data_IF_301632786841
#
_entry.id   IF_301632786841
#
_cell.length_a   1.000
_cell.length_b   1.000
_cell.length_c   1.000
_cell.angle_alpha   90.00
_cell.angle_beta   90.00
_cell.angle_gamma   90.00
#
_symmetry.space_group_name_H-M   'P 1'
#
loop_
_entity.id
_entity.type
_entity.pdbx_description
1 polymer ?
#
# COMPACT_ATOMS: atom_id res chain seq x y z
N UNK A 1 15.15 34.07 -34.01
CA UNK A 1 14.60 33.47 -32.84
C UNK A 1 12.99 33.81 -32.58
N UNK A 2 12.30 32.76 -33.08
CA UNK A 2 10.88 32.62 -33.20
C UNK A 2 10.48 33.71 -31.87
N UNK A 3 9.53 34.71 -32.07
CA UNK A 3 8.60 35.28 -31.16
C UNK A 3 7.81 33.85 -30.28
N UNK A 4 8.32 33.76 -28.61
CA UNK A 4 7.16 32.13 -28.23
C UNK A 4 6.05 32.79 -28.66
N UNK A 5 5.18 31.72 -29.53
CA UNK A 5 3.68 32.31 -29.26
C UNK A 5 3.07 32.50 -28.04
N UNK A 6 2.29 33.71 -27.42
CA UNK A 6 1.75 33.52 -26.19
C UNK A 6 0.15 32.63 -26.52
N UNK A 7 0.65 31.30 -25.40
CA UNK A 7 -0.93 30.88 -25.41
C UNK A 7 -1.65 31.27 -24.65
N UNK A 8 -3.09 31.92 -25.04
CA UNK A 8 -4.45 32.52 -23.75
C UNK A 8 -4.82 31.15 -22.78
N UNK A 9 -4.56 31.18 -22.06
CA UNK A 9 -5.25 30.01 -21.17
C UNK A 9 -6.44 30.48 -20.57
N UNK A 10 -7.68 30.21 -20.58
CA UNK A 10 -9.02 30.73 -19.11
C UNK A 10 -8.87 29.95 -17.87
N UNK A 11 -8.45 31.07 -16.94
CA UNK A 11 -8.24 30.55 -15.54
C UNK A 11 -9.01 29.33 -15.74
N UNK A 12 -10.03 29.55 -15.50
CA UNK A 12 -11.34 29.11 -14.79
C UNK A 12 -11.31 27.28 -15.37
N UNK A 13 -11.22 27.40 -17.23
CA UNK A 13 -11.12 25.89 -17.28
C UNK A 13 -9.60 25.43 -17.03
N UNK A 14 -8.74 26.35 -16.83
CA UNK A 14 -7.32 25.33 -16.61
C UNK A 14 -7.75 24.58 -14.62
N UNK A 15 -8.14 25.61 -14.01
CA UNK A 15 -8.35 25.56 -12.85
C UNK A 15 -9.70 24.34 -12.38
N UNK A 16 -10.36 24.35 -13.49
CA UNK A 16 -10.98 23.06 -13.42
C UNK A 16 -10.59 21.86 -13.66
N UNK A 17 -9.78 21.79 -14.98
CA UNK A 17 -9.09 20.27 -15.35
C UNK A 17 -7.89 20.35 -14.20
N UNK A 18 -7.04 21.39 -13.52
CA UNK A 18 -6.24 21.11 -13.06
C UNK A 18 -6.42 20.20 -11.81
N UNK A 19 -7.82 20.71 -11.07
CA UNK A 19 -8.45 20.41 -9.54
C UNK A 19 -9.14 18.38 -10.28
N UNK A 20 -9.38 18.42 -10.61
CA UNK A 20 -9.93 16.93 -11.29
C UNK A 20 -8.84 16.04 -11.82
N UNK A 21 -7.79 16.66 -12.45
CA UNK A 21 -6.74 16.01 -12.78
C UNK A 21 -6.20 15.50 -11.34
N UNK A 22 -6.16 16.13 -10.09
CA UNK A 22 -5.38 16.10 -9.03
C UNK A 22 -6.44 15.30 -8.26
N UNK A 23 -7.81 15.55 -8.01
CA UNK A 23 -8.89 14.62 -7.36
C UNK A 23 -8.82 13.42 -8.31
N UNK A 24 -8.41 13.14 -8.77
CA UNK A 24 -8.54 11.52 -9.92
C UNK A 24 -7.43 10.92 -9.62
N UNK A 25 -6.07 11.58 -9.44
CA UNK A 25 -4.86 11.12 -9.04
C UNK A 25 -5.17 10.40 -7.55
N UNK A 26 -5.60 11.71 -6.76
CA UNK A 26 -5.65 11.13 -4.85
C UNK A 26 -6.20 9.82 -5.29
N UNK A 27 -7.94 10.20 -5.69
CA UNK A 27 -8.47 8.81 -5.48
C UNK A 27 -8.53 7.29 -6.04
N UNK A 28 -7.40 7.33 -7.22
CA UNK A 28 -6.71 6.37 -7.89
C UNK A 28 -5.50 5.69 -7.48
N UNK A 29 -4.36 6.67 -7.08
CA UNK A 29 -3.28 6.19 -6.74
C UNK A 29 -2.63 6.68 -5.12
N UNK A 30 -3.43 7.34 -4.49
CA UNK A 30 -3.16 7.48 -3.58
C UNK A 30 -4.09 6.97 -1.96
N UNK A 31 -5.08 7.34 -1.74
CA UNK A 31 -5.89 7.36 -0.97
C UNK A 31 -6.91 6.14 -0.36
N UNK A 32 -7.41 5.68 -1.55
CA UNK A 32 -7.93 4.28 -1.71
C UNK A 32 -7.06 2.82 -1.90
N UNK A 33 -7.30 1.92 -1.08
CA UNK A 33 -6.91 0.55 -1.29
C UNK A 33 -7.36 -0.02 -2.47
N UNK A 34 -6.64 -1.31 -3.08
CA UNK A 34 -7.49 -2.21 -4.39
C UNK A 34 -8.07 -2.93 -3.40
N UNK A 35 -9.22 -3.06 -3.63
CA UNK A 35 -10.10 -4.63 -3.18
C UNK A 35 -9.71 -5.66 -3.32
N UNK A 36 -8.55 -5.94 -4.35
CA UNK A 36 -7.66 -7.58 -4.26
C UNK A 36 -6.82 -7.81 -3.22
N UNK A 37 -6.47 -6.85 -3.05
CA UNK A 37 -5.25 -6.53 -2.00
C UNK A 37 -5.37 -6.29 -0.81
N UNK A 38 -6.17 -5.09 -0.65
CA UNK A 38 -6.26 -4.16 0.36
C UNK A 38 -5.38 -3.31 0.49
N UNK A 39 -4.62 -2.84 0.22
CA UNK A 39 -3.25 -1.93 -0.10
C UNK A 39 -3.41 -1.03 -0.71
N UNK A 40 -2.87 -0.09 -0.29
CA UNK A 40 -2.67 1.45 -1.01
C UNK A 40 -1.63 1.42 -2.14
N UNK A 41 -1.39 1.82 -2.89
CA UNK A 41 -0.12 1.97 -3.54
C UNK A 41 1.08 1.96 -2.79
N UNK A 42 1.20 2.93 -1.54
CA UNK A 42 2.33 3.41 -1.19
C UNK A 42 2.61 1.96 -0.50
N UNK A 43 1.71 1.10 0.20
CA UNK A 43 1.86 0.01 1.13
C UNK A 43 2.60 -1.41 0.24
N UNK A 44 1.59 -1.15 -1.21
CA UNK A 44 2.10 -2.14 -1.69
C UNK A 44 3.38 -1.95 -2.09
N UNK A 45 4.35 -1.18 -2.49
CA UNK A 45 5.30 -0.62 -2.97
C UNK A 45 6.18 -0.84 -2.33
N UNK A 46 6.25 -0.81 -0.87
CA UNK A 46 6.79 -1.04 0.18
C UNK A 46 6.73 -2.21 0.92
N UNK A 47 5.85 -3.45 0.82
CA UNK A 47 5.93 -4.79 0.74
C UNK A 47 6.55 -5.64 -0.67
N UNK A 48 6.31 -5.08 -2.07
CA UNK A 48 7.27 -5.78 -3.05
C UNK A 48 8.47 -4.84 -2.80
N UNK A 49 9.08 -3.77 -2.56
CA UNK A 49 10.69 -3.55 -2.59
C UNK A 49 11.21 -4.60 -1.56
N UNK A 50 10.62 -4.57 -0.29
CA UNK A 50 10.80 -5.59 0.79
C UNK A 50 11.08 -7.12 0.39
N UNK A 51 10.51 -7.40 -0.13
CA UNK A 51 10.23 -8.95 -0.98
C UNK A 51 11.54 -9.26 -1.95
N UNK A 52 11.55 -8.07 -3.19
CA UNK A 52 12.54 -8.29 -3.60
C UNK A 52 14.09 -7.87 -3.13
N UNK A 53 14.12 -6.98 -1.99
CA UNK A 53 15.65 -6.95 -0.89
C UNK A 53 15.65 -8.54 -0.48
N UNK A 54 15.04 -9.67 -0.82
CA UNK A 54 14.84 -10.66 0.17
C UNK A 54 15.00 -10.21 2.09
N UNK A 55 14.19 -9.30 2.08
CA UNK A 55 14.15 -9.18 3.76
C UNK A 55 12.80 -9.83 3.86
N UNK A 56 12.94 -10.92 5.03
CA UNK A 56 11.86 -12.05 4.95
C UNK A 56 12.06 -12.90 6.56
N UNK A 57 10.66 -13.47 7.11
CA UNK A 57 10.85 -12.86 9.06
C UNK A 57 11.49 -14.00 9.15
N UNK A 58 12.59 -14.78 8.32
CA UNK A 58 13.37 -15.58 9.42
C UNK A 58 15.27 -15.10 8.69
N UNK A 59 14.86 -13.98 8.43
CA UNK A 59 16.05 -12.79 8.00
C UNK A 59 16.52 -12.02 9.06
N UNK A 60 17.57 -11.20 9.24
CA UNK A 60 18.01 -10.01 10.77
C UNK A 60 17.01 -9.02 9.70
N UNK A 61 16.44 -8.17 10.62
CA UNK A 61 15.66 -6.88 10.51
C UNK A 61 17.51 -5.88 9.69
N UNK A 62 16.29 -5.11 8.88
CA UNK A 62 17.06 -3.80 7.87
C UNK A 62 16.88 -3.09 8.57
N UNK A 63 17.70 -1.87 8.29
CA UNK A 63 17.33 -0.42 8.64
C UNK A 63 15.84 0.28 7.89
N UNK A 64 15.17 0.85 8.50
CA UNK A 64 14.22 1.51 7.59
C UNK A 64 14.76 2.61 6.79
N UNK A 65 15.50 3.29 6.82
CA UNK A 65 16.20 3.95 5.81
C UNK A 65 16.62 3.17 4.67
N UNK A 66 16.84 2.19 4.60
CA UNK A 66 17.19 1.64 3.65
C UNK A 66 16.16 0.50 2.42
N UNK A 67 15.33 0.64 3.60
CA UNK A 67 13.78 0.36 2.97
C UNK A 67 13.49 1.15 2.02
N UNK A 68 12.97 2.70 3.15
CA UNK A 68 12.51 4.11 2.21
C UNK A 68 13.36 4.26 1.22
N UNK A 69 14.46 3.99 0.78
CA UNK A 69 15.43 4.52 0.02
C UNK A 69 15.21 3.55 -1.15
N UNK A 70 15.44 2.32 -0.61
CA UNK A 70 14.64 1.56 -2.04
C UNK A 70 13.54 2.28 -2.63
N UNK A 71 12.48 1.82 -1.74
CA UNK A 71 10.90 2.22 -2.51
C UNK A 71 11.12 3.96 -3.31
N UNK A 72 11.56 4.51 -2.44
CA UNK A 72 11.68 6.06 -3.24
C UNK A 72 12.57 5.59 -4.72
N UNK A 73 13.50 4.81 -5.02
CA UNK A 73 14.86 4.79 -5.87
C UNK A 73 13.85 4.36 -7.08
N UNK A 74 12.75 3.07 -6.58
CA UNK A 74 12.54 2.80 -7.76
C UNK A 74 10.48 2.62 -8.40
N UNK A 75 10.43 3.21 -7.29
CA UNK A 75 8.79 2.71 -7.43
C UNK A 75 7.96 4.04 -6.66
N UNK A 76 8.16 4.62 -5.95
CA UNK A 76 7.79 5.60 -5.55
C UNK A 76 7.86 7.05 -5.39
N UNK A 77 8.19 8.08 -6.46
CA UNK A 77 8.78 9.29 -6.59
C UNK A 77 7.96 10.38 -5.52
N UNK A 78 7.86 9.84 -4.16
CA UNK A 78 7.15 11.14 -3.52
C UNK A 78 8.34 11.46 -2.12
N UNK A 79 7.71 11.99 -1.17
CA UNK A 79 8.20 12.06 0.26
C UNK A 79 8.80 11.28 0.58
N UNK A 80 9.89 10.92 1.33
CA UNK A 80 10.68 9.96 2.35
C UNK A 80 9.61 9.80 3.39
N UNK A 81 9.21 11.15 4.03
CA UNK A 81 8.49 11.04 5.51
C UNK A 81 6.95 10.37 5.28
N UNK A 82 6.58 10.12 3.85
CA UNK A 82 5.03 9.37 3.56
C UNK A 82 5.24 7.85 3.41
N UNK A 83 6.51 7.68 3.08
CA UNK A 83 6.82 6.16 2.67
C UNK A 83 7.12 5.62 4.15
N UNK A 84 7.88 6.67 4.95
CA UNK A 84 8.43 5.85 6.15
C UNK A 84 6.89 5.97 7.19
N UNK A 85 6.33 6.69 6.78
CA UNK A 85 5.10 6.80 8.05
C UNK A 85 4.02 5.66 7.48
N UNK A 86 3.92 5.43 6.46
CA UNK A 86 2.79 4.10 5.55
C UNK A 86 3.56 3.08 6.48
N UNK A 87 4.92 3.22 6.01
CA UNK A 87 5.67 1.34 6.45
C UNK A 87 5.38 1.19 8.29
N UNK A 88 5.48 2.61 9.09
CA UNK A 88 5.34 2.58 10.17
C UNK A 88 4.33 2.30 11.27
N UNK A 89 3.04 2.58 10.36
CA UNK A 89 1.73 2.06 10.30
C UNK A 89 1.74 0.62 10.34
N UNK A 90 2.47 0.03 9.38
CA UNK A 90 2.13 -1.45 8.55
C UNK A 90 2.74 -2.15 9.90
N UNK A 91 3.55 -1.44 10.42
CA UNK A 91 4.59 -2.40 11.99
C UNK A 91 3.52 -2.55 13.38
N UNK A 92 2.46 -1.25 13.80
CA UNK A 92 2.39 -0.62 14.47
C UNK A 92 0.98 -1.94 14.69
N UNK A 93 0.88 -2.50 15.97
CA UNK A 93 -0.11 -3.38 16.58
C UNK A 93 -0.82 -3.05 16.90
N UNK A 94 -1.46 -1.55 17.16
CA UNK A 94 -2.77 -0.68 16.89
C UNK A 94 -3.21 -0.29 16.03
N UNK A 95 -2.78 0.23 15.21
CA UNK A 95 -2.68 0.82 13.82
C UNK A 95 -3.60 -0.24 13.04
N UNK A 96 -3.16 -1.86 12.85
CA UNK A 96 -2.91 -3.45 12.34
C UNK A 96 -3.39 -4.34 13.24
N UNK A 97 -4.42 -4.77 12.75
CA UNK A 97 -4.84 -6.06 13.58
C UNK A 97 -4.37 -7.39 13.10
N UNK A 98 -3.18 -7.15 12.05
CA UNK A 98 -2.23 -8.20 11.61
C UNK A 98 -1.34 -7.25 11.23
N UNK A 99 0.22 -7.30 12.15
CA UNK A 99 0.51 -6.32 11.08
C UNK A 99 1.21 -6.68 9.98
N UNK A 100 1.70 -6.11 8.82
CA UNK A 100 2.65 -6.99 7.70
C UNK A 100 3.74 -6.81 7.79
N UNK A 101 4.49 -5.96 8.81
CA UNK A 101 5.74 -5.64 8.80
C UNK A 101 6.18 -6.13 10.57
N UNK A 102 6.86 -6.52 10.84
CA UNK A 102 8.05 -7.23 11.71
C UNK A 102 8.97 -5.79 12.16
N UNK A 103 8.81 -5.16 12.97
CA UNK A 103 9.79 -3.66 12.87
C UNK A 103 10.40 -3.39 14.41
N UNK A 104 11.19 -3.64 14.40
CA UNK A 104 12.35 -3.42 15.22
C UNK A 104 12.71 -1.61 16.07
N UNK A 105 12.66 -1.75 17.34
CA UNK A 105 12.81 -0.01 17.84
C UNK A 105 11.29 0.66 18.06
N UNK A 106 11.52 1.91 18.20
CA UNK A 106 9.79 2.45 18.41
C UNK A 106 9.92 2.99 17.36
N UNK A 107 8.29 2.48 16.79
CA UNK A 107 7.32 2.64 15.77
C UNK A 107 6.32 3.41 16.31
N UNK A 108 6.41 4.51 17.23
CA UNK A 108 4.93 5.22 17.82
C UNK A 108 4.70 4.73 18.92
N UNK A 109 3.95 5.49 19.76
CA UNK A 109 2.46 4.58 20.67
C UNK A 109 1.04 4.99 20.06
N UNK A 110 0.40 4.38 20.55
CA UNK A 110 -1.07 4.29 21.12
C UNK A 110 -1.66 5.99 21.35
N UNK A 111 -0.86 6.62 22.14
CA UNK A 111 -1.14 8.06 22.47
C UNK A 111 -0.57 8.97 21.75
N UNK A 112 -0.41 8.83 20.31
CA UNK A 112 0.22 9.13 19.57
C UNK A 112 1.59 9.73 19.33
N UNK A 113 2.50 9.16 19.90
CA UNK A 113 3.80 9.09 20.12
C UNK A 113 4.46 9.21 18.47
N UNK A 114 5.13 9.93 17.61
CA UNK A 114 5.93 9.72 16.23
C UNK A 114 6.73 7.78 16.45
N UNK A 115 6.79 7.64 15.58
CA UNK A 115 8.03 6.72 15.48
C UNK A 115 9.26 7.70 15.77
N UNK A 116 10.07 7.00 15.99
CA UNK A 116 12.03 7.48 15.86
C UNK A 116 11.93 8.03 14.41
N UNK A 117 13.20 8.51 14.00
CA UNK A 117 13.94 8.65 12.94
C UNK A 117 13.92 7.16 12.38
N UNK A 118 13.88 6.65 10.83
CA UNK A 118 14.05 5.97 10.48
C UNK A 118 15.64 5.67 10.31
N UNK A 119 16.70 6.21 10.69
CA UNK A 119 17.62 5.30 10.74
C UNK A 119 17.97 4.84 11.93
N UNK A 120 17.25 4.66 13.10
CA UNK A 120 17.36 3.92 14.33
C UNK A 120 16.60 2.82 14.23
N UNK A 121 15.37 2.65 13.85
CA UNK A 121 14.06 1.44 13.65
C UNK A 121 14.93 0.70 12.48
N UNK A 122 14.99 -0.59 12.63
CA UNK A 122 14.69 -1.67 11.83
C UNK A 122 13.41 -2.27 11.48
N UNK A 123 13.16 -3.01 10.44
CA UNK A 123 12.37 -4.16 9.79
C UNK A 123 12.60 -5.26 8.79
N UNK A 124 11.72 -5.67 8.76
CA UNK A 124 11.53 -7.25 7.97
C UNK A 124 10.10 -7.64 7.69
N UNK A 125 9.71 -7.99 6.43
CA UNK A 125 8.18 -8.53 6.47
C UNK A 125 8.03 -9.74 7.70
N UNK A 126 6.43 -9.61 7.55
CA UNK A 126 5.93 -10.17 8.93
C UNK A 126 5.51 -11.75 8.32
N UNK A 127 5.16 -12.47 8.75
CA UNK A 127 4.59 -13.86 8.28
C UNK A 127 2.82 -13.37 7.64
N UNK A 128 2.40 -12.72 7.90
CA UNK A 128 1.27 -12.43 7.59
C UNK A 128 1.80 -11.52 6.11
N UNK A 129 2.48 -10.70 6.14
CA UNK A 129 2.67 -9.98 4.73
C UNK A 129 3.46 -11.41 3.93
N UNK A 130 4.30 -12.27 4.20
CA UNK A 130 4.48 -13.40 3.33
C UNK A 130 3.47 -14.26 2.54
N UNK A 131 2.47 -14.35 4.01
CA UNK A 131 1.27 -15.14 3.05
C UNK A 131 0.42 -14.60 2.10
N UNK A 132 0.58 -12.83 1.91
CA UNK A 132 -0.08 -11.78 0.67
C UNK A 132 0.95 -11.90 -0.37
N UNK A 133 2.14 -12.87 0.01
CA UNK A 133 3.58 -12.39 -1.05
C UNK A 133 3.21 -13.88 -1.92
N UNK A 134 2.84 -14.93 -1.22
CA UNK A 134 3.43 -16.61 -1.45
C UNK A 134 3.21 -17.03 -2.73
N UNK A 135 2.33 -16.63 -3.49
CA UNK A 135 2.14 -17.20 -5.21
C UNK A 135 2.49 -16.02 -5.98
N UNK A 136 3.74 -15.21 -5.53
CA UNK A 136 4.50 -13.89 -6.39
C UNK A 136 5.25 -14.55 -7.78
N UNK A 137 5.47 -15.20 -7.28
CA UNK A 137 6.65 -16.57 -8.12
C UNK A 137 5.64 -17.45 -9.01
N UNK A 138 4.26 -17.25 -8.86
CA UNK A 138 3.36 -18.21 -10.45
C UNK A 138 2.73 -17.55 -11.20
N UNK A 139 3.43 -16.61 -11.83
CA UNK A 139 2.98 -15.41 -12.31
C UNK A 139 1.18 -15.02 -12.19
N UNK A 140 0.67 -15.07 -11.04
CA UNK A 140 -0.76 -14.73 -10.57
C UNK A 140 -1.37 -13.04 -11.11
N UNK A 141 0.20 -12.43 -11.34
CA UNK A 141 -0.18 -10.62 -11.08
C UNK A 141 0.18 -10.38 -12.25
N UNK A 142 -0.62 -9.10 -12.77
CA UNK A 142 -0.19 -8.58 -13.82
C UNK A 142 1.34 -7.26 -13.20
N UNK A 143 2.02 -6.91 -13.75
CA UNK A 143 2.89 -6.33 -14.24
C UNK A 143 2.49 -4.47 -14.46
N UNK A 144 3.26 -3.73 -14.48
CA UNK A 144 3.29 -2.31 -14.77
C UNK A 144 4.75 -1.53 -15.28
N UNK A 145 4.70 -0.92 -15.82
CA UNK A 145 5.92 -0.14 -15.65
C UNK A 145 6.09 1.11 -14.15
N UNK A 146 6.80 1.30 -14.02
CA UNK A 146 7.48 2.30 -12.71
C UNK A 146 6.95 3.49 -13.54
N UNK A 147 7.48 4.38 -12.82
CA UNK A 147 7.22 5.99 -12.95
C UNK A 147 8.22 6.48 -13.49
N UNK A 148 9.07 5.62 -14.36
CA UNK A 148 10.34 5.98 -15.34
C UNK A 148 10.50 5.20 -16.21
N UNK A 149 10.08 3.89 -16.18
CA UNK A 149 9.69 2.95 -17.39
C UNK A 149 11.11 2.29 -17.49
N UNK A 150 12.22 2.30 -16.47
CA UNK A 150 13.29 1.54 -16.18
C UNK A 150 13.18 0.22 -15.99
N UNK A 151 11.90 0.04 -14.64
CA UNK A 151 11.12 -1.36 -13.97
C UNK A 151 9.93 -1.69 -14.28
N UNK A 152 9.48 -3.05 -13.45
CA UNK A 152 7.87 -2.83 -13.31
C UNK A 152 7.73 -3.24 -12.12
N UNK A 153 6.83 -3.00 -11.58
CA UNK A 153 5.93 -3.04 -10.52
C UNK A 153 4.65 -4.06 -10.32
N UNK A 154 4.18 -4.44 -9.64
CA UNK A 154 2.90 -5.15 -9.58
C UNK A 154 2.00 -3.95 -9.06
N UNK A 155 0.56 -4.73 -10.15
CA UNK A 155 -0.67 -3.53 -10.02
C UNK A 155 -0.77 -4.15 -8.94
N UNK A 156 -1.10 -5.31 -8.66
CA UNK A 156 -1.78 -5.65 -7.03
C UNK A 156 -0.42 -6.83 -6.40
N UNK A 157 -0.95 -7.22 -5.26
CA UNK A 157 -0.25 -8.20 -4.78
C UNK A 157 -1.48 -9.91 -4.82
N UNK A 158 -0.73 -10.87 -5.07
CA UNK A 158 -1.64 -12.07 -4.72
C UNK A 158 -2.58 -12.29 -3.56
N UNK A 159 -2.12 -11.69 -2.85
CA UNK A 159 -3.25 -11.93 -1.58
C UNK A 159 -3.81 -13.46 -1.32
N UNK A 160 -3.34 -14.25 -0.28
CA UNK A 160 -3.45 -15.36 -0.32
C UNK A 160 -4.91 -15.41 1.38
N UNK A 161 -4.38 -14.30 1.64
CA UNK A 161 -5.24 -13.08 3.07
C UNK A 161 -6.47 -12.34 2.66
N UNK A 162 -7.27 -12.44 2.53
CA UNK A 162 -8.13 -11.31 2.83
C UNK A 162 -7.99 -10.38 3.54
N UNK A 163 -6.87 -9.44 2.94
CA UNK A 163 -6.16 -8.38 3.71
C UNK A 163 -7.15 -7.14 4.44
N UNK A 164 -7.95 -6.88 3.23
CA UNK A 164 -8.94 -5.95 3.08
C UNK A 164 -9.74 -6.01 4.20
N UNK A 165 -10.55 -7.18 4.64
CA UNK A 165 -11.55 -7.48 5.47
C UNK A 165 -10.45 -7.74 7.24
N UNK A 166 -9.27 -8.78 7.11
CA UNK A 166 -9.04 -8.44 8.36
C UNK A 166 -8.22 -7.60 8.71
N UNK A 167 -7.49 -6.49 8.06
CA UNK A 167 -6.82 -5.39 8.54
C UNK A 167 -7.39 -4.15 8.07
N UNK A 168 -8.57 -4.46 7.25
CA UNK A 168 -9.63 -3.22 7.43
C UNK A 168 -8.81 -2.12 6.03
N UNK A 169 -9.66 -1.18 5.84
CA UNK A 169 -9.23 -0.26 5.33
C UNK A 169 -9.47 1.20 5.64
N UNK A 170 -8.76 2.60 6.22
CA UNK A 170 -9.33 3.93 6.31
C UNK A 170 -8.51 4.90 4.73
N UNK A 171 -9.30 5.69 4.34
CA UNK A 171 -8.71 6.44 3.25
C UNK A 171 -9.64 7.95 2.97
N UNK A 172 -9.20 9.10 3.07
CA UNK A 172 -9.65 10.29 2.37
C UNK A 172 -9.20 10.59 1.13
N UNK A 173 -10.09 10.94 0.30
CA UNK A 173 -9.88 11.10 -0.90
C UNK A 173 -10.67 12.00 -1.40
N UNK A 174 -10.48 12.93 -2.68
CA UNK A 174 -11.58 14.07 -2.96
C UNK A 174 -12.72 13.59 -3.46
N UNK A 175 -14.08 14.33 -2.27
CA UNK A 175 -15.20 13.81 -2.84
C UNK A 175 -15.46 12.75 -2.42
N UNK A 176 -14.90 11.32 -1.93
CA UNK A 176 -14.96 9.99 -1.11
C UNK A 176 -14.20 9.57 -0.03
N UNK A 177 -14.57 8.87 0.30
CA UNK A 177 -13.26 8.25 2.26
C UNK A 177 -14.10 6.97 1.77
N UNK A 178 -13.14 6.10 2.58
CA UNK A 178 -13.50 4.96 2.65
C UNK A 178 -13.42 4.76 4.19
N UNK A 179 -13.67 3.89 4.87
CA UNK A 179 -13.79 3.00 6.07
C UNK A 179 -13.89 1.47 6.51
N UNK A 180 -13.48 0.88 6.29
CA UNK A 180 -13.66 -0.99 6.72
C UNK A 180 -13.29 -1.10 7.60
N UNK A 181 -13.99 -1.81 8.59
CA UNK A 181 -12.98 -2.43 9.90
C UNK A 181 -12.63 -2.91 9.99
N UNK A 182 -11.38 -3.54 10.96
CA UNK A 182 -10.70 -4.94 10.65
C UNK A 182 -11.64 -5.87 11.41
N UNK A 183 -11.20 -7.27 10.67
CA UNK A 183 -12.16 -8.53 11.54
C UNK A 183 -11.08 -9.31 11.31
N UNK A 184 -11.80 -10.53 12.62
CA UNK A 184 -11.35 -11.72 12.67
C UNK A 184 -10.89 -12.51 11.60
N UNK A 185 -9.60 -13.13 11.30
CA UNK A 185 -9.49 -14.07 10.15
C UNK A 185 -10.30 -14.91 10.40
N UNK A 186 -10.60 -16.03 11.25
CA UNK A 186 -11.45 -17.22 11.41
C UNK A 186 -12.76 -17.19 10.67
N UNK A 187 -13.08 -15.74 12.03
CA UNK A 187 -14.66 -15.72 11.14
C UNK A 187 -14.63 -15.25 9.35
N UNK A 188 -14.25 -14.52 9.14
CA UNK A 188 -13.85 -14.49 7.85
C UNK A 188 -13.73 -15.48 6.94
N UNK A 189 -13.07 -16.66 7.42
CA UNK A 189 -12.52 -17.65 6.35
C UNK A 189 -13.45 -18.27 6.36
N UNK A 190 -14.53 -18.29 7.99
CA UNK A 190 -15.77 -19.06 8.17
C UNK A 190 -17.00 -18.34 6.78
N UNK A 191 -16.42 -17.05 7.02
CA UNK A 191 -17.94 -16.44 6.08
C UNK A 191 -17.66 -16.70 4.55
N UNK A 192 -16.04 -17.06 4.01
CA UNK A 192 -15.86 -17.37 3.17
C UNK A 192 -16.85 -18.67 2.38
N UNK A 193 -16.11 -19.41 2.90
CA UNK A 193 -16.72 -21.15 3.34
C UNK A 193 -17.72 -21.51 3.21
N UNK A 194 -18.72 -20.92 3.53
CA UNK A 194 -20.19 -20.54 3.86
C UNK A 194 -20.65 -19.90 2.08
N UNK A 195 -20.21 -18.82 1.92
CA UNK A 195 -20.35 -18.09 0.34
C UNK A 195 -19.91 -19.14 -0.82
N UNK A 196 -18.71 -20.19 -0.65
CA UNK A 196 -18.27 -21.16 -1.54
C UNK A 196 -19.68 -22.36 -1.59
N UNK A 197 -20.16 -22.61 -0.04
CA UNK A 197 -21.27 -23.87 -0.27
C UNK A 197 -22.21 -22.99 -0.96
N UNK A 198 -22.70 -21.94 -0.92
CA UNK A 198 -23.82 -21.69 -1.40
C UNK A 198 -24.03 -20.66 -2.99
N UNK A 199 -22.03 -20.75 -3.59
CA UNK A 199 -22.40 -19.88 -4.83
C UNK A 199 -23.41 -20.59 -5.88
N UNK A 200 -23.43 -21.83 -6.11
CA UNK A 200 -24.33 -22.33 -6.93
C UNK A 200 -26.33 -21.98 -6.75
N UNK A 201 -26.51 -21.04 -5.68
CA UNK A 201 -27.88 -20.79 -5.22
C UNK A 201 -28.18 -19.22 -5.42
N UNK A 202 -27.30 -18.34 -5.80
CA UNK A 202 -26.87 -17.38 -5.85
C UNK A 202 -27.86 -16.67 -7.30
N UNK A 203 -28.18 -17.76 -7.88
CA UNK A 203 -29.03 -17.19 -9.42
C UNK A 203 -30.86 -18.25 -9.20
N UNK A 204 -31.09 -17.91 -8.20
CA UNK A 204 -32.76 -18.53 -8.18
C UNK A 204 -33.52 -16.82 -7.98
#
# INVERSE_FOLDING_TARGET
>A
MDATSIKKININTEMQQSYLDYAMSVIVSRALPDARDGLKPVQRRILYAMYDMGIRPDQPHRKSARIVGEVLGKYHPHGDTAVYEAMARMAQDFSERYPLIDGQGNFGSIDGDPPAAMRYTEARLSEAAVEILRQFDMDTVEFTENFDGSLTEPIVLPSALPNMLVNGAAGIAVGMATNIPPHNLGEVTDALVLLLEKIGRAHV
#
